data_IF_429494204403
#
_entry.id   IF_429494204403
#
_cell.length_a   1.000
_cell.length_b   1.000
_cell.length_c   1.000
_cell.angle_alpha   90.00
_cell.angle_beta   90.00
_cell.angle_gamma   90.00
#
_symmetry.space_group_name_H-M   'P 1'
#
loop_
_entity.id
_entity.type
_entity.pdbx_description
1 polymer ?
#
# COMPACT_ATOMS: atom_id res chain seq x y z
N UNK A 1 -8.93 0.78 -9.25
CA UNK A 1 -7.88 0.72 -10.29
C UNK A 1 -8.39 2.50 -10.77
N UNK A 2 -9.38 2.82 -10.87
CA UNK A 2 -9.97 4.37 -11.30
C UNK A 2 -9.14 5.27 -10.47
N UNK A 3 -9.31 5.43 -9.40
CA UNK A 3 -8.72 5.56 -7.99
C UNK A 3 -7.35 5.85 -8.17
N UNK A 4 -6.51 5.05 -8.19
CA UNK A 4 -5.07 4.86 -8.64
C UNK A 4 -4.48 5.45 -9.75
N UNK A 5 -5.32 5.62 -10.49
CA UNK A 5 -5.14 6.42 -11.55
C UNK A 5 -5.24 8.01 -11.61
N UNK A 6 -6.24 8.49 -11.08
CA UNK A 6 -6.33 9.71 -10.81
C UNK A 6 -5.92 10.15 -9.50
N UNK A 7 -5.71 9.40 -8.57
CA UNK A 7 -4.41 9.89 -7.41
C UNK A 7 -3.26 9.78 -8.40
N UNK A 8 -2.49 9.55 -9.15
CA UNK A 8 -1.04 9.34 -9.73
C UNK A 8 -1.15 10.69 -10.58
N UNK A 9 -2.73 10.60 -11.35
CA UNK A 9 -2.39 12.03 -12.41
C UNK A 9 -2.28 13.25 -11.60
N UNK A 10 -3.24 13.81 -10.45
CA UNK A 10 -3.11 14.44 -9.47
C UNK A 10 -2.10 14.65 -8.51
N UNK A 11 -0.93 13.34 -7.71
CA UNK A 11 -0.10 13.51 -6.99
C UNK A 11 1.47 13.82 -7.89
N UNK A 12 0.88 13.47 -9.13
CA UNK A 12 2.34 13.47 -9.85
C UNK A 12 2.47 14.43 -10.88
N UNK A 13 1.55 15.07 -11.57
CA UNK A 13 1.01 16.12 -12.35
C UNK A 13 1.18 14.71 -13.37
N UNK A 14 0.65 13.82 -13.53
CA UNK A 14 1.17 12.53 -15.07
C UNK A 14 -0.05 13.07 -15.96
N UNK A 15 0.31 12.86 -17.12
CA UNK A 15 -0.18 12.36 -18.38
C UNK A 15 -1.48 10.90 -17.99
N UNK A 16 -2.52 11.24 -18.70
CA UNK A 16 -3.45 10.12 -18.10
C UNK A 16 -3.00 8.38 -18.44
N UNK A 17 -1.99 8.59 -19.42
CA UNK A 17 -1.09 7.44 -20.27
C UNK A 17 -0.23 7.25 -19.18
N UNK A 18 0.72 7.86 -18.91
CA UNK A 18 1.70 7.46 -17.89
C UNK A 18 1.15 6.89 -16.26
N UNK A 19 0.10 7.61 -16.14
CA UNK A 19 -0.69 7.29 -15.25
C UNK A 19 -1.10 5.64 -14.95
N UNK A 20 -1.94 5.11 -16.47
CA UNK A 20 -2.51 3.78 -16.69
C UNK A 20 -1.35 2.92 -16.74
N UNK A 21 0.18 3.28 -17.47
CA UNK A 21 0.77 2.44 -17.49
C UNK A 21 1.66 2.17 -16.06
N UNK A 22 1.77 3.40 -15.03
CA UNK A 22 2.11 3.16 -14.03
C UNK A 22 1.36 1.91 -13.04
N UNK A 23 0.06 2.13 -12.83
CA UNK A 23 -0.88 0.98 -12.11
C UNK A 23 -0.93 0.03 -12.80
N UNK A 24 -1.19 -0.15 -14.16
CA UNK A 24 -1.87 -1.46 -15.41
C UNK A 24 -0.94 -2.76 -14.87
N UNK A 25 0.10 -2.68 -14.49
CA UNK A 25 1.24 -3.93 -13.86
C UNK A 25 0.71 -4.37 -12.76
N UNK A 26 0.33 -3.16 -12.07
CA UNK A 26 0.30 -3.60 -10.49
C UNK A 26 -0.98 -4.58 -10.14
N UNK A 27 -2.06 -4.47 -10.62
CA UNK A 27 -3.00 -5.15 -10.86
C UNK A 27 -3.64 -6.22 -11.78
N UNK A 28 -2.19 -6.66 -12.52
CA UNK A 28 -2.60 -7.50 -13.71
C UNK A 28 -3.06 -7.31 -15.08
N UNK A 29 -3.29 -5.84 -14.87
CA UNK A 29 -4.23 -5.58 -16.38
C UNK A 29 -3.25 -4.67 -17.46
N UNK A 30 -4.00 -4.67 -18.55
CA UNK A 30 -3.41 -4.32 -19.66
C UNK A 30 -3.76 -2.35 -19.34
N UNK A 31 -2.56 -2.12 -19.98
CA UNK A 31 -2.66 -0.29 -19.95
C UNK A 31 -3.88 0.37 -20.55
N UNK A 32 -3.95 -0.47 -21.61
CA UNK A 32 -5.32 -0.04 -22.49
C UNK A 32 -6.84 -0.43 -21.90
N UNK A 33 -7.17 -1.68 -21.10
CA UNK A 33 -7.81 -1.91 -20.38
C UNK A 33 -8.30 -0.54 -19.16
N UNK A 34 -6.75 -0.33 -18.56
CA UNK A 34 -7.20 0.63 -17.34
C UNK A 34 -7.15 2.00 -17.88
N UNK A 35 -6.81 2.67 -19.17
CA UNK A 35 -7.14 3.74 -19.71
C UNK A 35 -8.65 3.77 -20.36
N UNK A 36 -9.27 2.62 -20.75
CA UNK A 36 -10.75 2.39 -21.10
C UNK A 36 -11.66 2.67 -20.05
N UNK A 37 -11.41 1.56 -18.71
CA UNK A 37 -12.48 2.23 -17.33
C UNK A 37 -12.18 3.80 -17.03
N UNK A 38 -10.82 3.79 -17.46
CA UNK A 38 -11.13 5.57 -16.32
C UNK A 38 -11.38 6.59 -17.12
N UNK A 39 -11.50 6.26 -18.45
CA UNK A 39 -11.88 6.96 -19.48
C UNK A 39 -13.24 6.82 -19.66
N UNK A 40 -14.39 6.04 -19.18
CA UNK A 40 -15.91 5.62 -18.98
C UNK A 40 -16.28 6.12 -17.60
N UNK A 41 -15.49 6.29 -16.51
CA UNK A 41 -15.27 6.72 -15.24
C UNK A 41 -15.91 8.38 -15.24
N UNK A 42 -14.81 8.56 -15.65
CA UNK A 42 -14.47 10.21 -15.80
C UNK A 42 -16.27 10.48 -16.86
N UNK A 43 -16.49 10.07 -18.04
CA UNK A 43 -17.64 10.19 -18.55
C UNK A 43 -18.97 10.07 -17.71
N UNK A 44 -18.87 9.17 -16.79
CA UNK A 44 -20.15 9.07 -16.34
C UNK A 44 -20.27 9.81 -14.79
N UNK A 45 -19.26 10.72 -14.62
CA UNK A 45 -18.78 10.98 -13.27
C UNK A 45 -18.34 10.31 -12.37
N UNK A 46 -18.44 9.16 -12.42
CA UNK A 46 -17.83 8.33 -11.41
C UNK A 46 -16.60 8.31 -10.88
N UNK A 47 -15.51 9.46 -11.12
CA UNK A 47 -14.43 10.44 -10.87
C UNK A 47 -14.39 9.93 -9.14
N UNK A 48 -13.49 9.32 -8.69
CA UNK A 48 -12.83 9.27 -7.14
C UNK A 48 -12.76 10.72 -6.44
N UNK A 49 -13.39 11.37 -5.82
CA UNK A 49 -13.14 12.72 -5.19
C UNK A 49 -11.43 12.46 -4.88
N UNK A 50 -11.11 13.25 -4.48
CA UNK A 50 -9.65 13.51 -4.02
C UNK A 50 -9.64 12.81 -2.23
N UNK A 51 -8.65 12.55 -2.13
CA UNK A 51 -8.43 11.80 -0.66
C UNK A 51 -8.39 13.20 0.39
N UNK A 52 -9.19 13.44 1.35
CA UNK A 52 -9.29 14.65 2.17
C UNK A 52 -7.90 14.46 3.04
N UNK A 53 -7.26 15.88 3.21
CA UNK A 53 -5.96 16.33 4.09
C UNK A 53 -5.75 15.39 5.35
N UNK A 54 -6.99 15.04 6.25
CA UNK A 54 -7.51 14.85 6.90
C UNK A 54 -7.21 13.34 6.61
N UNK A 55 -7.60 12.55 6.00
CA UNK A 55 -7.18 10.80 6.25
C UNK A 55 -5.65 10.87 5.46
N UNK A 56 -5.12 11.42 4.65
CA UNK A 56 -3.65 11.60 4.58
C UNK A 56 -2.59 11.56 5.51
N UNK A 57 -3.38 12.58 6.75
CA UNK A 57 -2.61 12.71 7.97
C UNK A 57 -2.67 11.69 8.42
N UNK A 58 -3.86 10.92 8.88
CA UNK A 58 -4.17 9.86 9.64
C UNK A 58 -3.77 8.49 9.03
N UNK A 59 -3.46 8.43 7.63
CA UNK A 59 -2.62 6.82 7.03
C UNK A 59 -0.92 7.19 7.66
N UNK A 60 -0.59 8.31 7.65
CA UNK A 60 0.72 8.71 8.47
C UNK A 60 1.18 8.01 9.74
N UNK A 61 0.10 8.85 10.25
CA UNK A 61 -0.09 8.35 12.10
C UNK A 61 0.14 6.65 12.14
N UNK A 62 -0.92 6.38 11.08
CA UNK A 62 -1.32 4.67 11.18
C UNK A 62 -0.07 4.03 10.69
N UNK A 63 0.81 4.34 9.82
CA UNK A 63 1.95 3.74 9.19
C UNK A 63 3.13 3.51 10.33
N UNK A 64 3.11 5.44 10.75
CA UNK A 64 4.07 4.90 12.06
C UNK A 64 4.16 4.03 12.91
N UNK A 65 2.65 3.70 13.91
CA UNK A 65 2.20 3.15 14.36
C UNK A 65 2.22 1.64 14.07
N UNK A 66 2.42 1.26 12.89
CA UNK A 66 2.53 0.14 12.49
C UNK A 66 4.02 -0.46 12.06
N UNK A 67 4.72 0.63 11.86
CA UNK A 67 6.12 0.14 11.64
C UNK A 67 6.81 0.04 13.59
N UNK A 68 6.40 0.83 14.70
CA UNK A 68 6.98 0.43 16.07
C UNK A 68 6.19 -1.09 16.10
N UNK A 69 4.92 -1.02 16.34
CA UNK A 69 4.50 -2.25 16.51
C UNK A 69 5.26 -3.69 15.65
N UNK A 70 5.41 -3.57 14.79
CA UNK A 70 6.38 -4.57 13.81
C UNK A 70 7.84 -4.41 14.70
N UNK A 71 8.40 -3.44 14.56
CA UNK A 71 9.56 -3.78 15.54
C UNK A 71 9.28 -4.35 16.69
N UNK A 72 8.46 -3.63 17.71
CA UNK A 72 8.03 -4.17 19.08
C UNK A 72 8.21 -5.63 19.14
N UNK A 73 7.21 -6.03 17.71
CA UNK A 73 7.10 -7.87 17.75
C UNK A 73 8.22 -8.46 17.24
N UNK A 74 8.81 -7.86 16.41
CA UNK A 74 10.20 -8.63 16.10
C UNK A 74 11.55 -8.83 17.51
N UNK A 75 11.63 -7.82 17.98
CA UNK A 75 12.27 -8.20 19.70
C UNK A 75 11.53 -9.17 20.75
N UNK A 76 10.11 -8.92 20.43
CA UNK A 76 9.38 -10.16 21.38
C UNK A 76 9.83 -11.81 20.68
N UNK A 77 9.83 -11.52 19.62
CA UNK A 77 9.92 -12.59 18.77
C UNK A 77 11.56 -13.15 19.84
N UNK A 78 12.29 -12.31 19.11
CA UNK A 78 13.89 -12.56 19.02
C UNK A 78 14.06 -12.95 21.35
N UNK A 79 13.52 -12.48 21.60
CA UNK A 79 13.68 -12.28 23.39
C UNK A 79 12.82 -13.65 24.05
N UNK A 80 11.82 -14.07 22.84
CA UNK A 80 11.02 -15.66 23.51
C UNK A 80 12.15 -16.33 22.75
N UNK A 81 12.58 -16.54 21.80
CA UNK A 81 13.18 -17.42 20.94
C UNK A 81 14.69 -17.86 21.56
N UNK A 82 15.58 -16.75 22.13
CA UNK A 82 16.01 -16.92 23.36
C UNK A 82 16.00 -17.59 24.21
N UNK A 83 14.86 -17.06 25.02
CA UNK A 83 14.63 -17.49 26.48
C UNK A 83 14.29 -19.26 26.29
N UNK A 84 13.58 -19.53 25.02
CA UNK A 84 13.15 -21.27 24.64
C UNK A 84 14.64 -21.79 24.67
N UNK A 85 15.40 -21.33 24.20
CA UNK A 85 16.77 -22.19 23.61
C UNK A 85 17.85 -22.13 24.95
N UNK A 86 17.52 -21.09 26.03
CA UNK A 86 18.21 -21.38 27.39
C UNK A 86 17.66 -22.51 28.00
N UNK A 87 16.31 -22.73 27.80
CA UNK A 87 15.39 -23.19 28.56
C UNK A 87 15.34 -25.23 28.07
N UNK A 88 16.01 -25.17 26.99
CA UNK A 88 15.85 -26.62 26.73
C UNK A 88 17.34 -27.56 27.24
N UNK A 89 17.39 -28.32 28.05
CA UNK A 89 18.19 -29.37 28.48
C UNK A 89 18.40 -30.30 27.96
N UNK A 90 16.98 -30.54 26.74
CA UNK A 90 17.78 -31.78 25.90
C UNK A 90 18.19 -31.76 24.36
N UNK A 91 18.85 -30.83 24.28
CA UNK A 91 19.64 -30.72 22.64
C UNK A 91 20.96 -30.97 23.22
N UNK A 92 21.72 -31.21 23.95
CA UNK A 92 23.22 -31.49 23.89
C UNK A 92 23.21 -33.06 23.92
N UNK A 93 23.32 -34.03 22.59
CA UNK A 93 23.28 -34.87 22.50
C UNK A 93 24.89 -35.08 21.38
#
# INVERSE_FOLDING_TARGET
MVRLVEDRILAENMSMQAACQAVAPKLGVSWHTARQWTQQARRSGNTPEPVPEDLAAENARLRRENQELRDTNELLKAASAFFASELDPKRRK
#
